data_IF_847370374723
#
_entry.id   IF_847370374723
#
_cell.length_a   1.000
_cell.length_b   1.000
_cell.length_c   1.000
_cell.angle_alpha   90.00
_cell.angle_beta   90.00
_cell.angle_gamma   90.00
#
_symmetry.space_group_name_H-M   'P 1'
#
loop_
_entity.id
_entity.type
_entity.pdbx_description
1 polymer ?
#
# COMPACT_ATOMS: atom_id res chain seq x y z
N UNK A 1 -45.03 20.36 27.81
CA UNK A 1 -43.83 20.62 26.54
C UNK A 1 -43.99 19.43 25.40
N UNK A 2 -44.49 20.01 23.86
CA UNK A 2 -44.75 19.04 23.11
C UNK A 2 -43.52 18.99 21.87
N UNK A 3 -42.55 17.97 21.96
CA UNK A 3 -41.36 17.58 21.73
C UNK A 3 -41.76 15.91 21.20
N UNK A 4 -40.89 16.27 19.58
CA UNK A 4 -41.29 14.69 18.51
C UNK A 4 -40.49 13.99 19.06
N UNK A 5 -40.65 13.05 19.41
CA UNK A 5 -39.42 11.36 20.08
C UNK A 5 -38.25 11.36 18.66
N UNK A 6 -37.04 11.41 18.97
CA UNK A 6 -36.46 10.83 17.82
C UNK A 6 -35.30 9.44 18.11
N UNK A 7 -35.78 8.30 18.11
CA UNK A 7 -34.96 7.55 18.58
C UNK A 7 -33.55 6.91 17.70
N UNK A 8 -32.97 6.47 18.33
CA UNK A 8 -31.42 6.59 18.03
C UNK A 8 -31.51 5.39 16.72
N UNK A 9 -30.39 5.18 15.84
CA UNK A 9 -30.51 4.33 14.87
C UNK A 9 -30.65 2.68 15.16
N UNK A 10 -30.91 2.14 16.34
CA UNK A 10 -29.90 1.20 16.97
C UNK A 10 -31.03 0.98 18.02
N UNK A 11 -32.34 1.60 18.14
CA UNK A 11 -33.87 1.75 18.54
C UNK A 11 -34.85 1.08 17.66
N UNK A 12 -35.88 0.40 18.28
CA UNK A 12 -37.09 0.20 17.47
C UNK A 12 -37.69 1.64 16.77
N UNK A 13 -38.23 1.72 15.60
CA UNK A 13 -38.92 2.28 14.92
C UNK A 13 -40.38 3.12 16.22
N UNK A 14 -40.84 4.32 16.52
CA UNK A 14 -42.23 4.65 17.23
C UNK A 14 -43.30 3.97 16.20
N UNK A 15 -44.09 3.19 16.77
CA UNK A 15 -45.48 2.94 16.64
C UNK A 15 -45.99 3.80 15.57
N UNK A 16 -46.29 4.95 15.42
CA UNK A 16 -46.47 6.29 15.12
C UNK A 16 -46.12 6.99 14.67
N UNK A 17 -45.81 8.48 13.72
CA UNK A 17 -45.45 9.28 13.41
C UNK A 17 -45.64 10.25 14.81
N UNK A 18 -44.83 10.67 15.51
CA UNK A 18 -45.38 11.94 16.46
C UNK A 18 -45.17 11.44 17.76
N UNK A 19 -45.63 9.77 17.92
CA UNK A 19 -45.61 9.07 18.94
C UNK A 19 -45.11 9.90 20.23
N UNK A 20 -46.07 9.98 21.52
CA UNK A 20 -45.31 10.54 22.77
C UNK A 20 -45.38 9.20 23.85
N UNK A 21 -44.20 8.70 24.40
CA UNK A 21 -44.36 7.83 25.14
C UNK A 21 -45.05 8.23 26.74
N UNK A 22 -45.57 7.11 26.92
CA UNK A 22 -46.49 7.26 28.81
C UNK A 22 -45.31 7.95 29.44
N UNK A 23 -45.87 8.62 30.33
CA UNK A 23 -44.90 9.41 31.52
C UNK A 23 -43.95 8.63 31.95
N UNK A 24 -44.24 7.06 32.15
CA UNK A 24 -43.15 6.04 33.12
C UNK A 24 -42.31 5.32 31.92
N UNK A 25 -42.77 6.07 30.60
CA UNK A 25 -41.57 5.42 29.48
C UNK A 25 -40.15 5.01 29.95
N UNK A 26 -39.63 3.52 29.94
CA UNK A 26 -38.18 3.55 29.98
C UNK A 26 -37.63 2.78 29.17
N UNK A 27 -36.31 3.42 27.84
CA UNK A 27 -36.10 2.33 26.58
C UNK A 27 -35.43 0.86 27.84
N UNK A 28 -36.03 -0.02 26.75
CA UNK A 28 -35.26 -1.73 26.91
C UNK A 28 -34.44 -1.77 27.16
N UNK A 29 -33.54 -2.50 27.97
CA UNK A 29 -32.25 -3.09 28.02
C UNK A 29 -31.44 -3.35 27.03
N UNK A 30 -32.39 -4.23 26.28
CA UNK A 30 -32.05 -4.89 24.99
C UNK A 30 -31.84 -4.13 23.57
N UNK A 31 -32.50 -2.36 23.71
CA UNK A 31 -32.05 -1.40 22.62
C UNK A 31 -31.28 -0.52 22.43
N UNK A 32 -30.38 -0.92 23.38
CA UNK A 32 -28.66 -0.22 23.41
C UNK A 32 -28.32 0.90 24.29
N UNK A 33 -27.48 1.53 24.26
CA UNK A 33 -27.46 2.73 24.70
C UNK A 33 -27.18 4.09 23.78
N UNK A 34 -27.44 5.24 24.29
CA UNK A 34 -28.17 5.86 23.70
C UNK A 34 -26.86 6.53 23.73
N UNK A 35 -26.14 7.04 22.18
CA UNK A 35 -24.95 7.78 22.13
C UNK A 35 -24.97 8.74 22.68
N UNK A 36 -23.45 9.15 22.84
CA UNK A 36 -23.56 10.71 23.19
C UNK A 36 -23.50 12.00 22.54
N UNK A 37 -24.26 12.71 23.15
CA UNK A 37 -25.12 13.91 22.41
C UNK A 37 -26.46 13.74 21.86
N UNK A 38 -26.87 12.57 21.90
CA UNK A 38 -28.22 12.18 20.81
C UNK A 38 -29.51 12.93 22.00
N UNK A 39 -29.81 13.60 20.89
CA UNK A 39 -31.49 14.56 21.89
C UNK A 39 -32.46 13.26 21.21
N UNK A 40 -33.06 12.54 22.10
CA UNK A 40 -34.10 12.13 22.14
C UNK A 40 -35.45 12.69 21.74
N UNK A 41 -35.51 14.11 21.96
CA UNK A 41 -36.33 15.29 22.24
C UNK A 41 -36.46 16.44 21.18
N UNK A 42 -36.55 16.23 20.10
CA UNK A 42 -36.35 17.26 18.93
C UNK A 42 -37.79 18.18 19.08
N UNK A 43 -37.20 19.53 19.55
CA UNK A 43 -38.49 20.47 19.28
C UNK A 43 -38.93 20.21 17.94
N UNK A 44 -40.37 20.46 18.13
CA UNK A 44 -41.58 20.21 16.94
C UNK A 44 -41.34 21.44 16.01
N UNK A 45 -41.07 22.72 16.64
CA UNK A 45 -40.71 23.86 15.69
C UNK A 45 -39.05 23.62 15.35
N UNK A 46 -38.43 23.99 14.20
CA UNK A 46 -37.20 24.07 14.16
C UNK A 46 -37.04 25.47 14.46
N UNK A 47 -35.88 25.17 15.86
CA UNK A 47 -35.60 25.77 16.32
C UNK A 47 -34.25 26.51 15.52
N UNK A 48 -34.74 27.49 14.91
CA UNK A 48 -34.28 28.83 13.97
C UNK A 48 -32.65 28.79 14.32
N UNK A 49 -32.31 28.12 13.07
CA UNK A 49 -30.78 28.02 12.84
C UNK A 49 -29.77 28.37 14.04
N UNK A 50 -29.91 27.49 15.63
CA UNK A 50 -29.57 27.62 16.38
C UNK A 50 -27.90 27.49 16.52
N UNK A 51 -27.22 28.15 16.25
CA UNK A 51 -25.64 27.98 16.62
C UNK A 51 -25.32 26.59 17.02
N UNK A 52 -24.70 25.64 15.78
CA UNK A 52 -24.07 24.38 16.58
C UNK A 52 -23.54 25.11 17.30
N UNK A 53 -22.80 23.79 18.42
CA UNK A 53 -22.18 24.07 19.20
C UNK A 53 -20.36 23.95 18.33
N UNK A 54 -20.40 23.47 17.24
CA UNK A 54 -19.22 23.43 16.33
C UNK A 54 -18.43 24.83 15.88
N UNK A 55 -19.57 25.57 16.19
CA UNK A 55 -19.66 27.15 14.99
C UNK A 55 -18.45 28.09 16.58
N UNK A 56 -18.34 27.72 17.56
CA UNK A 56 -17.71 28.39 18.46
C UNK A 56 -16.09 27.33 18.87
N UNK A 57 -16.12 26.32 17.64
CA UNK A 57 -14.75 25.52 17.22
C UNK A 57 -14.34 25.71 15.93
N UNK A 58 -15.19 26.59 15.25
CA UNK A 58 -14.68 27.08 13.74
C UNK A 58 -13.24 28.13 13.20
N UNK A 59 -12.88 28.29 14.58
CA UNK A 59 -11.63 29.22 14.58
C UNK A 59 -10.50 27.99 14.78
N UNK A 60 -10.59 27.02 15.04
CA UNK A 60 -9.73 25.86 15.21
C UNK A 60 -9.89 24.84 13.93
N UNK A 61 -9.05 25.02 12.59
CA UNK A 61 -9.25 23.86 11.85
C UNK A 61 -8.24 22.36 12.76
N UNK A 62 -9.34 21.51 12.26
CA UNK A 62 -9.10 20.00 12.59
C UNK A 62 -7.36 19.80 12.56
N UNK A 63 -6.32 20.43 11.64
CA UNK A 63 -5.30 19.95 10.87
C UNK A 63 -4.16 20.98 12.05
N UNK A 64 -4.54 21.68 12.83
CA UNK A 64 -3.75 22.75 13.35
C UNK A 64 -3.34 23.96 12.32
N UNK A 65 -3.62 23.88 11.17
CA UNK A 65 -3.40 24.93 9.92
C UNK A 65 -4.48 26.47 10.06
N UNK A 66 -4.03 27.41 10.21
CA UNK A 66 -4.97 28.09 10.61
C UNK A 66 -5.55 28.72 9.58
N UNK A 67 -7.08 29.38 9.07
CA UNK A 67 -7.06 29.70 8.21
C UNK A 67 -6.42 31.08 7.71
N UNK A 68 -5.96 30.98 6.40
CA UNK A 68 -5.78 32.26 5.75
C UNK A 68 -6.20 33.36 5.53
N UNK A 69 -6.08 34.34 5.37
CA UNK A 69 -6.55 35.16 4.77
C UNK A 69 -6.72 35.13 3.33
N UNK A 70 -8.05 34.77 2.70
CA UNK A 70 -8.12 34.81 1.28
C UNK A 70 -7.57 35.81 0.21
N UNK A 71 -5.98 35.15 -0.68
CA UNK A 71 -4.89 35.98 -1.29
C UNK A 71 -6.50 36.22 -2.14
N UNK A 72 -6.71 37.66 -2.57
CA UNK A 72 -7.44 37.72 -3.83
C UNK A 72 -6.99 37.80 -5.02
N UNK A 73 -5.15 37.91 -5.48
CA UNK A 73 -4.68 37.67 -6.52
C UNK A 73 -3.68 37.00 -6.04
N UNK A 74 -3.08 35.71 -6.80
CA UNK A 74 -1.99 34.86 -7.17
C UNK A 74 -0.84 36.02 -7.86
N UNK A 75 0.33 36.14 -6.73
CA UNK A 75 1.40 36.77 -7.15
C UNK A 75 2.09 36.55 -7.85
N UNK A 76 2.35 34.96 -9.03
CA UNK A 76 2.82 34.55 -9.53
C UNK A 76 2.41 35.32 -11.00
N UNK A 77 3.60 35.68 -11.39
CA UNK A 77 3.11 36.43 -12.83
C UNK A 77 3.95 35.56 -13.79
N UNK A 78 3.30 34.87 -14.78
CA UNK A 78 3.98 34.35 -15.86
C UNK A 78 5.00 35.28 -17.24
N UNK A 79 6.51 35.16 -16.41
CA UNK A 79 7.48 35.57 -17.37
C UNK A 79 7.65 35.70 -18.57
N UNK A 80 7.27 34.32 -19.26
CA UNK A 80 7.51 33.36 -20.07
C UNK A 80 6.75 31.84 -19.83
N UNK A 81 6.45 31.34 -21.15
CA UNK A 81 6.11 29.98 -21.07
C UNK A 81 7.15 29.05 -20.29
N UNK A 82 6.68 28.24 -19.12
CA UNK A 82 7.59 27.81 -18.43
C UNK A 82 8.24 28.41 -17.41
N UNK A 83 8.37 29.37 -17.34
CA UNK A 83 9.04 30.74 -16.52
C UNK A 83 8.13 31.28 -15.79
N UNK A 84 8.28 31.18 -14.16
CA UNK A 84 7.19 31.67 -13.20
C UNK A 84 8.39 32.54 -12.45
N UNK A 85 7.37 33.88 -12.29
CA UNK A 85 8.06 34.75 -10.71
C UNK A 85 8.35 33.37 -9.51
N UNK A 86 9.35 34.13 -8.83
CA UNK A 86 9.58 33.42 -7.42
C UNK A 86 8.27 33.47 -6.27
N UNK A 87 7.51 32.36 -6.41
CA UNK A 87 6.12 32.26 -5.79
C UNK A 87 6.28 32.48 -3.86
N UNK A 88 6.70 34.16 -3.34
CA UNK A 88 6.61 34.00 -2.43
C UNK A 88 6.00 33.47 -1.11
N UNK A 89 5.09 32.39 -1.90
CA UNK A 89 3.96 31.31 -1.09
C UNK A 89 5.24 30.42 -0.39
N UNK A 90 5.84 30.10 -1.22
CA UNK A 90 6.91 28.97 -1.54
C UNK A 90 8.18 28.62 -0.11
N UNK A 91 8.11 30.04 0.43
CA UNK A 91 8.76 30.51 1.72
C UNK A 91 7.91 30.15 2.92
N UNK A 92 6.80 30.38 3.12
CA UNK A 92 5.71 30.42 4.07
C UNK A 92 5.68 28.76 4.47
N UNK A 93 5.64 28.88 5.72
CA UNK A 93 5.72 27.65 6.67
C UNK A 93 4.15 27.09 6.74
N UNK A 94 4.10 26.31 5.96
CA UNK A 94 2.69 25.53 5.92
C UNK A 94 2.76 24.27 7.23
N UNK A 95 3.99 24.42 8.05
CA UNK A 95 3.49 23.04 9.11
C UNK A 95 3.86 22.06 8.41
N UNK A 96 4.77 21.27 7.35
CA UNK A 96 5.41 20.83 6.87
C UNK A 96 6.98 20.67 6.92
N UNK A 97 7.64 20.06 7.32
CA UNK A 97 8.79 20.26 6.98
C UNK A 97 9.18 20.57 5.57
N UNK A 98 10.31 21.41 4.95
CA UNK A 98 10.70 22.11 3.89
C UNK A 98 11.42 21.09 3.03
N UNK A 99 11.06 20.77 1.69
CA UNK A 99 11.21 19.90 0.81
C UNK A 99 12.80 19.97 0.82
N UNK A 100 13.20 18.51 1.22
CA UNK A 100 14.81 18.06 1.33
C UNK A 100 15.47 18.30 -0.43
N UNK A 101 16.36 19.39 -0.59
CA UNK A 101 16.80 20.03 -1.58
C UNK A 101 17.22 18.64 -2.83
N UNK A 102 16.95 18.48 -3.88
CA UNK A 102 16.65 17.26 -4.24
C UNK A 102 18.33 17.76 -5.10
N UNK A 103 19.39 17.00 -4.43
CA UNK A 103 21.05 17.22 -5.24
C UNK A 103 21.17 16.48 -6.62
N UNK A 104 20.55 17.39 -7.58
CA UNK A 104 20.77 16.62 -9.16
C UNK A 104 22.13 16.86 -9.23
N UNK A 105 22.61 15.35 -9.43
CA UNK A 105 24.31 14.91 -9.73
C UNK A 105 24.24 14.21 -11.46
N UNK A 106 24.38 15.37 -12.43
CA UNK A 106 23.99 14.79 -14.07
C UNK A 106 25.12 13.97 -14.55
N UNK A 107 26.34 14.28 -13.80
CA UNK A 107 27.86 13.29 -14.68
C UNK A 107 27.42 11.82 -13.78
N UNK A 108 27.25 11.90 -12.39
CA UNK A 108 26.98 10.34 -12.00
C UNK A 108 26.12 9.27 -12.40
N UNK A 109 24.90 9.87 -13.25
CA UNK A 109 23.61 9.32 -13.46
C UNK A 109 24.41 8.91 -15.14
N UNK A 110 25.06 9.80 -15.94
CA UNK A 110 25.53 9.48 -16.94
C UNK A 110 26.68 8.33 -17.10
N UNK A 111 27.54 8.45 -15.50
CA UNK A 111 28.34 7.37 -15.60
C UNK A 111 28.06 6.12 -15.29
N UNK A 112 26.82 6.07 -14.43
CA UNK A 112 26.32 4.80 -14.40
C UNK A 112 25.35 4.43 -15.34
N UNK A 113 25.03 4.98 -16.37
CA UNK A 113 24.59 4.56 -17.31
C UNK A 113 25.19 3.78 -18.30
N UNK A 114 26.08 4.76 -18.44
CA UNK A 114 27.78 4.21 -19.65
C UNK A 114 27.67 2.78 -18.87
N UNK A 115 28.28 2.76 -17.57
CA UNK A 115 28.56 1.29 -16.83
C UNK A 115 27.72 0.14 -17.23
N UNK A 116 26.36 0.44 -16.49
CA UNK A 116 24.99 -0.35 -17.29
C UNK A 116 25.77 -0.99 -18.32
N UNK A 117 25.54 -0.08 -19.81
CA UNK A 117 25.37 -0.26 -20.84
C UNK A 117 26.91 -1.28 -21.18
N UNK A 118 28.03 -0.84 -20.70
CA UNK A 118 29.07 -1.57 -20.69
C UNK A 118 29.07 -3.07 -20.18
N UNK A 119 28.45 -2.79 -19.00
CA UNK A 119 28.30 -4.42 -18.20
C UNK A 119 27.62 -5.72 -19.40
N UNK A 120 26.32 -5.25 -20.09
CA UNK A 120 25.68 -5.42 -20.30
C UNK A 120 25.92 -5.83 -22.03
N UNK A 121 27.06 -5.38 -22.38
CA UNK A 121 27.60 -5.66 -23.38
C UNK A 121 29.20 -6.80 -23.56
N UNK A 122 29.43 -6.57 -21.97
CA UNK A 122 30.94 -8.01 -21.75
C UNK A 122 29.84 -9.26 -21.47
N UNK A 123 28.58 -8.86 -21.01
CA UNK A 123 27.76 -10.36 -20.64
C UNK A 123 27.28 -11.22 -22.12
N UNK A 124 26.76 -10.08 -22.53
CA UNK A 124 26.90 -10.55 -24.06
C UNK A 124 27.75 -11.30 -24.67
N UNK A 125 29.12 -10.65 -24.75
CA UNK A 125 30.37 -11.07 -25.43
C UNK A 125 30.77 -12.39 -24.85
N UNK A 126 30.62 -12.75 -23.24
CA UNK A 126 31.33 -13.67 -22.56
C UNK A 126 30.05 -14.98 -22.76
N UNK A 127 28.36 -14.46 -22.80
CA UNK A 127 27.75 -15.34 -23.15
C UNK A 127 27.93 -15.92 -24.65
N UNK A 128 28.48 -15.18 -25.66
CA UNK A 128 28.33 -15.64 -27.18
C UNK A 128 30.22 -16.43 -27.07
N UNK A 129 31.42 -15.72 -26.20
CA UNK A 129 32.29 -16.71 -26.45
C UNK A 129 31.70 -18.31 -25.59
N UNK A 130 31.64 -18.09 -24.48
CA UNK A 130 31.07 -19.40 -23.60
C UNK A 130 30.05 -20.50 -24.56
N UNK A 131 29.54 -20.06 -25.16
CA UNK A 131 28.53 -20.67 -26.47
C UNK A 131 29.36 -21.53 -27.45
N UNK A 132 30.18 -20.95 -27.94
CA UNK A 132 31.38 -20.99 -29.06
C UNK A 132 32.17 -21.88 -27.87
N UNK A 133 32.36 -22.63 -27.08
CA UNK A 133 33.30 -22.89 -26.14
C UNK A 133 32.54 -24.16 -25.98
N UNK A 134 31.66 -24.36 -25.72
CA UNK A 134 30.66 -25.54 -25.05
C UNK A 134 30.36 -26.39 -26.26
N UNK A 135 29.93 -25.70 -27.67
CA UNK A 135 29.48 -26.20 -28.78
C UNK A 135 31.11 -27.08 -29.39
N UNK A 136 32.07 -26.62 -29.42
CA UNK A 136 33.35 -26.98 -29.55
C UNK A 136 33.63 -28.10 -28.98
N UNK A 137 33.73 -28.02 -27.66
CA UNK A 137 33.92 -29.48 -26.71
C UNK A 137 33.02 -30.36 -26.94
N UNK A 138 31.85 -30.05 -27.17
CA UNK A 138 30.36 -30.80 -28.05
C UNK A 138 31.05 -31.43 -29.07
N UNK A 139 31.46 -30.93 -29.86
CA UNK A 139 31.75 -31.95 -31.21
C UNK A 139 33.01 -32.67 -30.86
N UNK A 140 34.01 -32.04 -30.27
CA UNK A 140 35.35 -32.44 -30.37
C UNK A 140 35.84 -33.49 -29.26
N UNK A 141 35.14 -33.24 -28.12
CA UNK A 141 35.78 -33.78 -26.61
C UNK A 141 34.42 -34.63 -26.61
N UNK A 142 33.41 -34.78 -26.57
CA UNK A 142 31.69 -35.11 -25.92
C UNK A 142 31.94 -36.97 -26.38
N UNK A 143 32.40 -37.05 -28.11
CA UNK A 143 32.27 -38.39 -28.22
C UNK A 143 33.45 -38.71 -28.10
N UNK A 144 34.42 -38.87 -27.79
CA UNK A 144 35.76 -39.46 -27.13
C UNK A 144 35.40 -39.82 -26.03
N UNK A 145 35.01 -38.74 -24.98
CA UNK A 145 34.22 -39.16 -23.66
C UNK A 145 33.42 -40.03 -23.54
N UNK A 146 32.54 -40.13 -24.75
CA UNK A 146 31.03 -40.94 -24.47
C UNK A 146 31.73 -42.45 -25.11
N UNK A 147 32.64 -42.69 -26.04
CA UNK A 147 32.91 -43.58 -26.32
C UNK A 147 34.11 -44.53 -25.43
N UNK A 148 34.43 -43.90 -24.60
CA UNK A 148 35.35 -44.13 -23.37
C UNK A 148 34.67 -44.64 -22.05
N UNK A 149 33.71 -44.58 -22.14
CA UNK A 149 32.65 -44.94 -20.97
C UNK A 149 31.69 -45.93 -21.09
N UNK A 150 31.70 -47.22 -22.07
CA UNK A 150 31.48 -48.65 -21.99
C UNK A 150 31.59 -49.45 -20.51
N UNK A 151 31.98 -49.24 -19.88
CA UNK A 151 32.80 -49.98 -18.67
C UNK A 151 32.17 -49.84 -17.16
N UNK A 152 31.91 -48.68 -16.86
CA UNK A 152 31.18 -48.59 -15.56
C UNK A 152 29.59 -48.54 -14.91
N UNK A 153 28.72 -49.04 -15.97
CA UNK A 153 27.72 -49.49 -15.76
C UNK A 153 27.08 -50.87 -15.94
N UNK A 154 27.44 -51.93 -16.42
CA UNK A 154 27.22 -52.97 -16.58
C UNK A 154 27.70 -54.06 -15.17
N UNK A 155 28.43 -54.08 -14.39
CA UNK A 155 28.87 -54.36 -13.10
C UNK A 155 27.45 -54.59 -12.30
N UNK A 156 26.31 -54.10 -12.30
CA UNK A 156 25.19 -53.82 -10.85
C UNK A 156 24.23 -55.11 -11.56
N UNK A 157 24.27 -56.32 -12.25
CA UNK A 157 23.82 -57.22 -13.09
C UNK A 157 23.97 -58.22 -11.94
N UNK A 158 23.01 -58.59 -11.02
CA UNK A 158 22.35 -59.71 -10.32
C UNK A 158 23.27 -60.75 -10.63
N UNK A 159 23.72 -61.42 -9.11
CA UNK A 159 24.45 -63.14 -9.59
C UNK A 159 23.15 -63.76 -9.16
N UNK A 160 22.88 -65.10 -9.93
CA UNK A 160 21.74 -65.50 -9.93
C UNK A 160 22.20 -66.46 -8.99
N UNK A 161 23.31 -67.26 -8.01
CA UNK A 161 24.56 -68.32 -7.82
C UNK A 161 24.39 -68.20 -6.26
N UNK A 162 23.29 -68.11 -5.46
CA UNK A 162 23.58 -68.54 -4.06
C UNK A 162 22.29 -69.16 -3.78
N UNK A 163 22.21 -70.13 -3.44
CA UNK A 163 21.34 -71.08 -2.72
C UNK A 163 21.75 -71.65 -1.55
N UNK A 164 21.00 -70.66 -0.50
CA UNK A 164 21.27 -70.97 1.14
C UNK A 164 21.19 -72.88 1.33
N UNK A 165 22.58 -73.15 1.60
CA UNK A 165 21.70 -74.51 2.23
C UNK A 165 21.60 -74.66 3.62
N UNK A 166 20.22 -75.21 3.71
CA UNK A 166 19.75 -75.41 5.59
C UNK A 166 20.34 -76.05 6.37
N UNK A 167 20.43 -76.25 7.32
CA UNK A 167 21.80 -77.39 8.53
C UNK A 167 20.56 -78.45 8.57
N UNK A 168 21.39 -79.44 8.20
CA UNK A 168 21.14 -80.65 8.71
C UNK A 168 20.79 -80.81 10.45
N UNK A 169 19.56 -81.58 10.64
CA UNK A 169 19.81 -81.58 12.23
C UNK A 169 19.36 -83.49 12.69
N UNK A 170 20.32 -83.99 13.17
CA UNK A 170 20.35 -85.42 13.23
C UNK A 170 20.98 -85.81 13.43
#
# INVERSE_FOLDING_TARGET
>A
MSGQFNPPPNWPEPPREGWTPPEDFRPHASWGRVPAGWRLWTPRTPLGHGRAPLQDSEDVPASGARPRRRVQTYPVEVLNPGMWTHNHLEDEDYGFPPVKPVKNRPRLRLGVTISVTAAGFLLAALTAVMFVLLVDFAIEDLPGMLSGAPGSLVSATVDPGTVPAAPDAG
#
